data_IF_501735770722
#
_entry.id   IF_501735770722
#
_cell.length_a   1.000
_cell.length_b   1.000
_cell.length_c   1.000
_cell.angle_alpha   90.00
_cell.angle_beta   90.00
_cell.angle_gamma   90.00
#
_symmetry.space_group_name_H-M   'P 1'
#
loop_
_entity.id
_entity.type
_entity.pdbx_description
1 polymer ?
#
# COMPACT_ATOMS: atom_id res chain seq x y z
N UNK A 1 -2.70 29.02 25.74
CA UNK A 1 -0.93 28.27 25.14
C UNK A 1 -1.54 27.39 24.12
N UNK A 2 -1.16 28.42 22.88
CA UNK A 2 -2.15 28.33 21.52
C UNK A 2 -1.21 26.82 20.96
N UNK A 3 -2.55 25.50 20.75
CA UNK A 3 -2.05 24.31 20.16
C UNK A 3 -1.35 24.72 18.28
N UNK A 4 -0.59 24.31 18.21
CA UNK A 4 -0.03 24.43 16.71
C UNK A 4 -1.22 23.03 16.09
N UNK A 5 -2.03 23.33 15.36
CA UNK A 5 -2.44 22.18 14.93
C UNK A 5 -2.07 22.59 13.19
N UNK A 6 -1.19 21.61 13.23
CA UNK A 6 -0.40 21.89 11.62
C UNK A 6 -1.25 20.72 10.74
N UNK A 7 -2.26 21.68 10.26
CA UNK A 7 -2.96 20.79 8.95
C UNK A 7 -2.03 20.38 8.01
N UNK A 8 -1.20 19.31 7.78
CA UNK A 8 -0.38 18.96 6.56
C UNK A 8 -1.40 19.33 5.45
N UNK A 9 -1.02 20.50 4.81
CA UNK A 9 -1.13 20.73 3.06
C UNK A 9 -1.22 19.29 2.33
N UNK A 10 -2.39 19.22 1.79
CA UNK A 10 -2.82 18.07 0.75
C UNK A 10 -1.53 17.69 -0.05
N UNK A 11 -0.91 16.90 0.10
CA UNK A 11 0.32 16.43 -0.98
C UNK A 11 -0.68 16.18 -2.37
N UNK A 12 -0.33 17.11 -3.38
CA UNK A 12 -1.43 16.82 -4.51
C UNK A 12 -0.71 15.83 -5.13
N UNK A 13 -1.53 14.76 -5.32
CA UNK A 13 -1.57 12.85 -5.68
C UNK A 13 -0.87 13.19 -7.50
N UNK A 14 0.20 12.80 -7.61
CA UNK A 14 0.66 12.94 -8.92
C UNK A 14 0.19 11.62 -9.67
N UNK A 15 -0.26 10.83 -8.71
CA UNK A 15 -0.59 9.79 -10.05
C UNK A 15 -1.90 9.95 -9.97
N UNK A 16 -2.58 9.92 -11.27
CA UNK A 16 -3.81 10.46 -11.82
C UNK A 16 -4.96 9.57 -11.30
N UNK A 17 -4.62 8.36 -11.06
CA UNK A 17 -5.33 7.33 -10.48
C UNK A 17 -6.15 7.77 -8.86
N UNK A 18 -5.57 8.39 -8.14
CA UNK A 18 -5.59 8.89 -7.11
C UNK A 18 -6.88 10.04 -7.36
N UNK A 19 -6.16 11.02 -8.51
CA UNK A 19 -7.12 11.93 -8.66
C UNK A 19 -8.26 11.21 -9.05
N UNK A 20 -8.72 10.61 -9.40
CA UNK A 20 -10.36 9.50 -9.67
C UNK A 20 -10.66 8.47 -8.96
N UNK A 21 -10.88 8.37 -8.18
CA UNK A 21 -10.92 7.22 -7.08
C UNK A 21 -12.06 6.24 -7.70
N UNK A 22 -12.73 6.34 -9.00
CA UNK A 22 -14.24 5.81 -9.41
C UNK A 22 -12.89 4.70 -10.36
N UNK A 23 -12.38 6.04 -11.32
CA UNK A 23 -11.05 4.91 -12.08
C UNK A 23 -10.36 4.03 -11.52
N UNK A 24 -9.78 4.38 -10.58
CA UNK A 24 -8.66 3.40 -9.66
C UNK A 24 -9.92 1.73 -9.36
N UNK A 25 -10.92 2.01 -8.65
CA UNK A 25 -11.88 1.40 -8.42
C UNK A 25 -11.72 0.27 -9.67
N UNK A 26 -12.16 0.62 -10.39
CA UNK A 26 -12.28 0.01 -12.09
C UNK A 26 -11.04 -0.90 -12.54
N UNK A 27 -9.73 0.34 -12.64
CA UNK A 27 -8.77 -0.32 -13.27
C UNK A 27 -8.23 -1.41 -12.01
N UNK A 28 -7.61 -1.29 -10.49
CA UNK A 28 -7.37 -2.26 -9.82
C UNK A 28 -8.55 -3.47 -8.88
N UNK A 29 -9.44 -3.67 -9.95
CA UNK A 29 -9.95 -4.64 -10.02
C UNK A 29 -10.03 -5.86 -9.30
N UNK A 30 -8.58 -6.38 -9.07
CA UNK A 30 -8.54 -7.69 -9.22
C UNK A 30 -8.27 -7.77 -6.92
N UNK A 31 -8.49 -8.78 -6.90
CA UNK A 31 -8.84 -8.95 -5.31
C UNK A 31 -7.38 -10.20 -4.97
N UNK A 32 -6.23 -10.23 -5.68
CA UNK A 32 -4.80 -10.79 -5.30
C UNK A 32 -4.86 -9.86 -4.38
N UNK A 33 -4.50 -9.19 -4.00
CA UNK A 33 -3.93 -8.36 -2.78
C UNK A 33 -4.58 -8.83 -1.69
N UNK A 34 -6.52 -8.77 -1.62
CA UNK A 34 -6.89 -8.92 -0.11
C UNK A 34 -6.81 -11.23 -0.23
N UNK A 35 -6.63 -11.43 -1.41
CA UNK A 35 -6.31 -13.07 -1.34
C UNK A 35 -5.45 -13.49 -0.27
N UNK A 36 -4.29 -13.07 -1.13
CA UNK A 36 -2.77 -13.36 -0.81
C UNK A 36 -2.56 -12.90 0.73
N UNK A 37 -3.33 -11.81 1.38
CA UNK A 37 -3.47 -11.46 2.72
C UNK A 37 -4.07 -12.33 3.39
N UNK A 38 -5.53 -13.00 2.99
CA UNK A 38 -5.83 -13.94 3.95
C UNK A 38 -5.18 -15.15 4.11
N UNK A 39 -4.63 -15.57 2.74
CA UNK A 39 -3.84 -16.72 2.91
C UNK A 39 -2.55 -16.48 3.91
N UNK A 40 -2.25 -15.75 4.12
CA UNK A 40 -1.04 -15.03 5.20
C UNK A 40 -1.26 -15.15 6.48
N UNK A 41 -2.48 -14.95 6.53
CA UNK A 41 -2.97 -14.74 8.01
C UNK A 41 -4.02 -16.09 8.23
N UNK A 42 -4.21 -16.85 7.60
CA UNK A 42 -4.82 -18.36 7.99
C UNK A 42 -3.28 -19.30 7.98
N UNK A 43 -2.18 -18.88 7.47
CA UNK A 43 -1.12 -19.93 7.79
C UNK A 43 -0.18 -19.15 9.03
N UNK A 44 -0.43 -17.93 9.25
CA UNK A 44 0.74 -17.54 10.79
C UNK A 44 -0.45 -17.29 11.56
N UNK A 45 -1.43 -16.62 11.68
CA UNK A 45 -2.40 -16.63 12.66
C UNK A 45 -3.99 -16.71 12.66
N UNK A 46 -4.17 -18.13 12.36
CA UNK A 46 -6.12 -18.39 12.16
C UNK A 46 -6.92 -17.89 12.86
N UNK A 47 -6.12 -17.67 13.95
CA UNK A 47 -7.00 -17.02 15.40
C UNK A 47 -7.57 -15.83 15.08
N UNK A 48 -6.85 -14.41 14.08
CA UNK A 48 -6.86 -12.99 14.03
C UNK A 48 -8.91 -12.98 13.92
N UNK A 49 -8.64 -11.67 14.70
CA UNK A 49 -10.07 -11.05 13.97
C UNK A 49 -10.34 -9.47 14.48
N UNK A 50 -9.16 -9.13 14.48
CA UNK A 50 -9.14 -7.40 14.16
C UNK A 50 -7.78 -7.09 13.04
N UNK A 51 -7.98 -6.29 12.12
CA UNK A 51 -7.06 -5.88 11.35
C UNK A 51 -7.19 -4.59 10.91
N UNK A 52 -6.18 -3.70 10.85
CA UNK A 52 -5.41 -2.32 10.23
C UNK A 52 -5.04 -2.20 9.50
N UNK A 53 -5.82 -1.80 8.36
CA UNK A 53 -4.90 -1.60 7.00
C UNK A 53 -4.72 -0.15 6.92
N UNK A 54 -2.99 0.25 6.76
CA UNK A 54 -2.15 1.77 6.42
C UNK A 54 -2.57 1.79 4.42
N UNK A 55 -3.02 3.11 4.26
CA UNK A 55 -2.96 2.97 2.51
C UNK A 55 -4.00 1.78 2.14
N UNK A 56 -5.51 2.09 2.63
CA UNK A 56 -6.03 1.76 2.71
C UNK A 56 -7.28 1.93 1.21
N UNK A 57 -6.77 2.48 0.50
CA UNK A 57 -6.95 3.69 -0.78
C UNK A 57 -9.26 3.75 -0.60
N UNK A 58 -9.68 3.36 -1.94
CA UNK A 58 -10.92 3.02 -1.96
C UNK A 58 -11.65 1.97 -0.72
N UNK A 59 -10.56 1.07 -0.21
CA UNK A 59 -11.30 0.03 0.66
C UNK A 59 -11.70 -1.05 -0.18
N UNK A 60 -11.52 -1.53 -0.90
CA UNK A 60 -11.83 -3.07 -2.06
C UNK A 60 -10.84 -3.87 -1.07
N UNK A 61 -9.89 -4.05 -0.68
CA UNK A 61 -8.88 -5.34 -0.28
C UNK A 61 -10.06 -4.86 1.28
N UNK A 62 -10.06 -4.18 1.61
CA UNK A 62 -11.20 -4.09 3.14
C UNK A 62 -12.48 -4.82 3.15
N UNK A 63 -13.43 -4.45 1.77
CA UNK A 63 -14.44 -5.04 1.64
C UNK A 63 -14.55 -7.13 1.74
N UNK A 64 -13.16 -7.22 1.22
CA UNK A 64 -13.01 -8.59 0.96
C UNK A 64 -12.83 -9.29 2.51
N UNK A 65 -11.85 -8.59 3.27
CA UNK A 65 -11.21 -9.04 4.69
C UNK A 65 -12.20 -8.70 5.85
N UNK A 66 -13.38 -7.88 5.40
CA UNK A 66 -14.21 -7.25 6.64
C UNK A 66 -15.06 -8.63 6.35
N UNK A 67 -15.13 -9.63 5.81
CA UNK A 67 -15.99 -10.51 6.34
C UNK A 67 -15.80 -11.46 6.90
N UNK A 68 -14.59 -11.24 7.51
CA UNK A 68 -14.20 -12.18 8.53
C UNK A 68 -13.45 -11.49 9.53
N UNK A 69 -12.83 -10.56 9.38
CA UNK A 69 -12.07 -9.46 10.50
C UNK A 69 -12.93 -8.14 10.77
N UNK A 70 -13.28 -7.50 12.01
CA UNK A 70 -13.06 -6.34 12.55
C UNK A 70 -11.72 -5.94 11.67
N UNK A 71 -12.29 -4.85 10.98
CA UNK A 71 -11.44 -3.93 9.84
C UNK A 71 -11.51 -2.42 10.22
N UNK A 72 -10.74 -1.89 10.27
CA UNK A 72 -10.43 -0.50 10.03
C UNK A 72 -9.00 0.01 8.91
N UNK A 73 -9.42 1.06 8.06
CA UNK A 73 -8.55 1.23 6.96
C UNK A 73 -8.17 2.93 7.68
N UNK A 74 -7.03 2.99 6.89
CA UNK A 74 -6.45 4.35 7.02
C UNK A 74 -6.00 4.65 5.64
N UNK A 75 -6.38 6.09 5.13
CA UNK A 75 -5.41 6.33 3.97
C UNK A 75 -5.76 8.27 4.64
N UNK A 76 -4.06 8.52 3.38
CA UNK A 76 -3.82 9.85 3.37
C UNK A 76 -4.51 11.12 2.78
N UNK A 77 -5.16 10.23 1.68
CA UNK A 77 -5.89 10.98 0.54
C UNK A 77 -7.23 11.06 1.14
N UNK A 78 -7.59 12.56 1.22
CA UNK A 78 -9.16 12.94 1.32
C UNK A 78 -10.09 12.13 0.32
N UNK A 79 -9.85 12.34 -0.59
CA UNK A 79 -10.65 12.22 -1.65
C UNK A 79 -10.58 10.10 -2.07
N UNK A 80 -9.54 9.70 -1.87
CA UNK A 80 -9.73 7.98 -1.44
C UNK A 80 -10.89 7.47 -0.73
N UNK A 81 -10.72 8.26 1.01
CA UNK A 81 -11.37 8.51 1.98
C UNK A 81 -13.29 8.47 1.66
N UNK A 82 -12.94 9.32 0.91
CA UNK A 82 -14.85 10.22 0.58
C UNK A 82 -15.18 9.09 -0.16
N UNK A 83 -14.71 8.68 -1.44
CA UNK A 83 -15.16 7.45 -1.85
C UNK A 83 -15.76 6.45 -1.83
N UNK A 84 -14.32 6.14 -0.19
CA UNK A 84 -14.40 4.57 0.20
C UNK A 84 -15.71 4.75 0.83
N UNK A 85 -15.82 5.37 1.64
CA UNK A 85 -17.21 6.11 2.77
C UNK A 85 -18.48 5.78 2.02
N UNK A 86 -18.44 6.50 0.86
CA UNK A 86 -19.65 6.32 -0.15
C UNK A 86 -19.56 4.99 -1.16
N UNK A 87 -18.78 4.73 -1.28
CA UNK A 87 -18.74 3.12 -2.10
C UNK A 87 -19.08 1.84 -1.33
N UNK A 88 -18.66 2.34 -0.06
CA UNK A 88 -18.55 1.04 1.46
C UNK A 88 -19.08 1.42 2.29
N UNK A 89 -19.76 1.94 2.91
CA UNK A 89 -20.59 2.75 3.72
C UNK A 89 -20.24 1.91 5.12
N UNK A 90 -20.35 0.43 5.06
CA UNK A 90 -20.46 -0.14 6.29
C UNK A 90 -18.82 -0.55 6.60
N UNK A 91 -17.97 -0.21 5.73
CA UNK A 91 -16.58 0.35 5.97
C UNK A 91 -15.95 1.00 7.17
N UNK A 92 -15.18 1.19 8.33
CA UNK A 92 -14.62 1.93 9.04
C UNK A 92 -13.09 2.18 8.42
N UNK A 93 -13.79 3.07 7.80
CA UNK A 93 -11.93 4.01 6.93
C UNK A 93 -12.40 5.42 7.03
N UNK A 94 -10.75 6.07 7.28
CA UNK A 94 -10.61 7.55 8.11
C UNK A 94 -9.15 7.90 7.10
N UNK A 95 -9.26 9.40 7.34
CA UNK A 95 -8.19 9.69 6.90
C UNK A 95 -7.12 9.85 8.21
N UNK A 96 -6.03 9.11 7.73
CA UNK A 96 -4.88 8.77 8.48
C UNK A 96 -3.36 8.73 7.93
N UNK A 97 -2.46 9.56 8.12
CA UNK A 97 -1.28 9.62 7.98
C UNK A 97 -0.32 8.78 8.81
N UNK A 98 0.09 7.21 7.85
CA UNK A 98 0.90 6.08 8.72
C UNK A 98 2.20 6.38 9.43
N UNK A 99 2.82 7.72 9.27
CA UNK A 99 3.79 8.28 10.01
C UNK A 99 3.34 8.54 11.47
N UNK A 100 2.42 8.95 11.48
CA UNK A 100 2.03 9.90 12.71
C UNK A 100 0.68 8.63 13.42
N UNK A 101 -0.33 8.39 12.66
CA UNK A 101 -1.57 7.71 13.02
C UNK A 101 -1.49 7.30 14.74
N UNK A 102 -2.76 6.96 15.50
CA UNK A 102 -2.69 6.48 16.73
C UNK A 102 -3.42 6.10 16.97
N UNK A 103 -4.64 5.13 16.74
CA UNK A 103 -5.90 4.45 16.88
C UNK A 103 -6.11 4.01 18.75
N UNK A 104 -4.48 3.87 19.16
CA UNK A 104 -4.94 4.43 20.57
C UNK A 104 -5.71 1.79 20.99
N UNK A 105 -5.45 1.82 19.79
CA UNK A 105 -6.18 0.08 19.88
C UNK A 105 -5.05 -0.62 18.98
N UNK A 106 -4.42 -1.58 19.57
CA UNK A 106 -3.97 -2.73 19.47
C UNK A 106 -4.61 -3.60 18.29
N UNK A 107 -4.15 -4.65 17.32
CA UNK A 107 -4.99 -5.01 16.24
C UNK A 107 -4.20 -6.40 16.23
N UNK A 108 -5.08 -7.74 15.60
CA UNK A 108 -4.34 -8.72 15.35
C UNK A 108 -3.54 -8.89 14.46
N UNK A 109 -3.45 -8.14 13.11
CA UNK A 109 -3.19 -7.95 12.08
C UNK A 109 -2.92 -6.53 11.53
N UNK A 110 -1.83 -6.05 11.37
CA UNK A 110 -1.41 -4.69 10.48
C UNK A 110 -0.80 -4.97 9.49
N UNK A 111 -1.48 -4.37 8.68
CA UNK A 111 -1.41 -4.56 6.83
C UNK A 111 -1.03 -2.76 6.17
N UNK A 112 -0.35 -2.97 5.37
CA UNK A 112 -0.09 -2.03 4.48
C UNK A 112 0.56 -2.52 2.77
N UNK A 113 -0.51 -2.70 2.34
CA UNK A 113 -0.77 -3.50 0.50
C UNK A 113 -0.53 -2.27 -0.45
N UNK A 114 -0.68 -2.74 -1.49
CA UNK A 114 -0.45 -1.98 -2.58
C UNK A 114 0.71 -1.37 -2.94
N UNK A 115 1.87 -1.48 -1.93
CA UNK A 115 2.75 -1.10 -2.62
C UNK A 115 3.02 0.93 -1.52
N UNK A 116 2.17 0.80 -0.92
CA UNK A 116 1.86 1.96 -0.12
C UNK A 116 3.08 2.59 0.53
N UNK A 117 3.77 1.68 1.57
CA UNK A 117 4.54 1.81 2.06
C UNK A 117 5.73 2.67 1.34
N UNK A 118 6.02 2.27 -0.49
CA UNK A 118 7.03 2.90 -0.94
C UNK A 118 6.93 4.21 -1.25
N UNK A 119 5.83 4.71 -1.47
CA UNK A 119 5.83 6.77 -1.17
C UNK A 119 6.00 6.91 -0.33
N UNK A 120 6.86 6.55 1.00
CA UNK A 120 7.49 6.85 1.43
C UNK A 120 8.87 6.82 1.29
N UNK A 121 9.97 7.78 1.54
CA UNK A 121 10.80 8.29 0.56
C UNK A 121 12.07 8.17 1.39
N UNK A 122 11.92 8.89 2.69
CA UNK A 122 12.96 9.29 3.84
C UNK A 122 13.22 7.81 4.85
N UNK A 123 14.42 8.07 5.05
CA UNK A 123 14.43 6.96 6.17
C UNK A 123 14.04 7.17 7.29
N UNK A 124 14.11 8.28 7.69
CA UNK A 124 13.23 8.83 9.02
C UNK A 124 11.70 8.37 9.23
N UNK A 125 11.42 9.25 8.17
CA UNK A 125 9.88 8.58 7.80
C UNK A 125 9.21 7.22 7.77
N UNK A 126 10.31 6.49 7.17
CA UNK A 126 10.00 4.69 7.05
C UNK A 126 10.06 4.34 8.51
N UNK A 127 11.38 4.99 9.43
CA UNK A 127 11.35 4.43 10.36
C UNK A 127 9.73 5.16 11.64
N UNK A 128 9.58 6.01 11.70
CA UNK A 128 7.94 6.49 11.33
C UNK A 128 6.66 5.33 11.35
N UNK A 129 7.33 5.14 10.08
CA UNK A 129 5.69 4.23 10.10
C UNK A 129 5.82 3.16 10.53
N UNK A 130 6.70 1.82 10.64
CA UNK A 130 7.55 1.01 11.36
C UNK A 130 6.80 1.39 13.02
N UNK A 131 7.27 2.35 13.76
CA UNK A 131 7.00 2.92 14.89
C UNK A 131 5.47 2.84 14.96
N UNK A 132 4.76 3.42 13.89
CA UNK A 132 3.41 3.35 13.96
C UNK A 132 2.70 2.22 14.03
N UNK A 133 3.39 1.04 13.05
CA UNK A 133 3.08 -0.26 12.77
C UNK A 133 3.13 -1.16 14.33
N UNK A 134 4.25 -0.60 14.81
CA UNK A 134 4.71 -1.69 15.86
C UNK A 134 3.46 -0.85 17.11
N UNK A 135 3.24 0.37 17.32
CA UNK A 135 1.59 1.37 18.17
C UNK A 135 0.85 0.58 17.92
N UNK A 136 0.42 -0.13 16.81
CA UNK A 136 -0.73 -0.61 16.77
C UNK A 136 -0.76 -2.21 16.93
N UNK A 137 0.25 -3.02 17.04
CA UNK A 137 0.70 -4.51 17.68
C UNK A 137 0.42 -4.62 18.99
N UNK A 138 0.50 -5.97 19.20
CA UNK A 138 0.57 -6.10 20.45
C UNK A 138 1.29 -7.78 20.28
N UNK A 139 2.01 -8.58 21.25
CA UNK A 139 2.38 -10.30 21.61
C UNK A 139 1.47 -10.86 20.16
N UNK A 140 2.28 -11.46 19.17
CA UNK A 140 2.06 -12.30 18.26
C UNK A 140 1.40 -11.50 17.23
N UNK A 141 0.79 -10.27 17.58
CA UNK A 141 0.44 -9.33 16.31
C UNK A 141 1.30 -10.07 14.62
N UNK A 142 0.49 -10.15 13.66
CA UNK A 142 0.91 -9.76 12.56
C UNK A 142 1.20 -8.28 11.52
N UNK A 143 2.16 -8.25 11.18
CA UNK A 143 2.61 -7.31 10.26
C UNK A 143 2.70 -7.98 8.75
N UNK A 144 1.85 -7.39 8.03
CA UNK A 144 1.77 -8.37 6.48
C UNK A 144 2.10 -6.50 5.49
N UNK A 145 3.06 -6.41 4.57
CA UNK A 145 3.64 -5.46 3.81
C UNK A 145 3.26 -6.38 2.32
N UNK A 146 3.23 -5.47 1.41
CA UNK A 146 3.19 -5.69 -0.15
C UNK A 146 4.46 -4.25 -0.83
N UNK A 147 4.81 -4.94 -0.61
CA UNK A 147 6.05 -3.48 -1.34
C UNK A 147 6.90 -3.83 -2.42
N UNK A 148 8.06 -3.09 -3.11
CA UNK A 148 8.99 -3.20 -4.06
C UNK A 148 9.92 -3.56 -3.35
N UNK A 149 11.00 -4.84 -3.26
CA UNK A 149 12.07 -4.87 -2.95
C UNK A 149 13.21 -5.21 -3.88
N UNK A 150 13.08 -4.87 -5.29
CA UNK A 150 14.10 -5.04 -6.30
C UNK A 150 13.89 -3.86 -6.77
N UNK A 151 14.79 -3.11 -7.60
CA UNK A 151 14.61 -2.01 -8.60
C UNK A 151 14.02 -2.69 -9.95
N UNK A 152 12.85 -1.90 -10.91
CA UNK A 152 12.79 -1.65 -12.21
C UNK A 152 13.82 -1.61 -13.14
N UNK A 153 14.37 -2.09 -13.77
CA UNK A 153 16.09 -1.76 -14.21
C UNK A 153 15.86 -1.40 -15.57
N UNK A 154 14.92 -1.99 -16.69
CA UNK A 154 14.63 -1.94 -17.66
C UNK A 154 13.87 -0.50 -18.15
N UNK A 155 14.88 -0.12 -19.43
CA UNK A 155 14.76 1.47 -19.89
C UNK A 155 13.52 1.06 -21.54
N UNK A 156 12.96 -0.13 -21.14
CA UNK A 156 12.47 -0.13 -22.29
C UNK A 156 10.73 0.53 -22.11
N UNK A 157 10.52 1.40 -23.24
CA UNK A 157 9.51 1.67 -23.54
C UNK A 157 7.98 0.44 -23.00
N UNK A 158 7.01 0.42 -22.04
CA UNK A 158 6.28 -0.46 -22.01
C UNK A 158 5.22 0.20 -22.83
N UNK A 159 3.71 -0.63 -23.20
CA UNK A 159 2.84 -0.10 -24.00
C UNK A 159 1.43 -1.29 -23.14
N UNK A 160 0.67 -0.58 -22.16
CA UNK A 160 -0.38 -1.74 -21.90
C UNK A 160 -1.83 -1.20 -22.22
N UNK A 161 -3.02 -2.07 -22.64
CA UNK A 161 -4.33 -1.26 -22.63
C UNK A 161 -4.40 -1.74 -21.40
N UNK A 162 -5.61 -0.70 -20.75
CA UNK A 162 -6.19 -0.95 -19.30
C UNK A 162 -7.49 0.02 -20.07
N UNK A 163 -8.59 -1.11 -19.23
CA UNK A 163 -10.22 -0.98 -19.24
C UNK A 163 -10.99 0.14 -18.81
N UNK A 164 -11.45 0.89 -19.18
CA UNK A 164 -12.01 2.41 -18.24
C UNK A 164 -13.22 2.35 -18.79
N UNK A 165 -14.05 2.94 -17.72
CA UNK A 165 -15.70 2.91 -17.91
C UNK A 165 -16.37 3.42 -19.40
N UNK A 166 -14.84 4.45 -20.19
CA UNK A 166 -15.31 5.14 -21.49
C UNK A 166 -14.95 4.05 -22.50
N UNK A 167 -14.51 3.42 -22.11
CA UNK A 167 -13.45 1.70 -23.06
C UNK A 167 -12.11 1.98 -23.03
N UNK A 168 -11.22 1.09 -23.52
CA UNK A 168 -9.92 0.99 -23.55
C UNK A 168 -8.86 1.76 -23.80
N UNK A 169 -8.03 2.51 -22.71
CA UNK A 169 -7.06 3.28 -22.47
C UNK A 169 -5.78 2.46 -22.87
N UNK A 170 -4.79 3.35 -23.83
CA UNK A 170 -3.38 3.04 -24.09
C UNK A 170 -2.26 3.74 -22.71
N UNK A 171 -1.79 2.77 -22.53
CA UNK A 171 -0.85 3.66 -21.37
C UNK A 171 0.48 2.96 -22.17
N UNK A 172 1.30 4.61 -22.04
CA UNK A 172 2.61 3.92 -22.28
C UNK A 172 3.47 4.38 -21.04
N UNK A 173 4.23 3.00 -20.69
CA UNK A 173 4.87 3.41 -19.03
C UNK A 173 6.51 3.34 -19.70
N UNK A 174 7.21 4.16 -18.70
CA UNK A 174 8.53 4.27 -18.69
C UNK A 174 9.00 4.48 -17.14
N UNK A 175 10.20 3.24 -16.79
CA UNK A 175 10.75 3.27 -15.42
C UNK A 175 12.14 3.89 -15.59
N UNK A 176 12.36 4.41 -14.83
CA UNK A 176 14.12 5.08 -14.37
C UNK A 176 14.46 5.00 -12.66
N UNK A 177 14.99 4.34 -12.74
CA UNK A 177 16.00 4.12 -11.24
C UNK A 177 17.14 4.78 -11.18
N UNK A 178 16.98 5.69 -9.67
CA UNK A 178 18.01 6.13 -8.91
C UNK A 178 18.65 5.36 -7.92
N UNK A 179 19.97 5.03 -8.39
CA UNK A 179 20.66 4.00 -7.48
C UNK A 179 20.94 4.55 -6.04
N UNK A 180 21.29 5.91 -6.04
CA UNK A 180 21.10 6.76 -4.84
C UNK A 180 20.32 6.94 -3.80
N UNK A 181 18.97 6.88 -4.52
CA UNK A 181 17.85 7.60 -3.60
C UNK A 181 16.96 6.10 -3.40
N UNK A 182 17.44 4.96 -4.22
CA UNK A 182 16.31 4.11 -4.36
C UNK A 182 15.06 4.13 -4.43
N UNK A 183 14.68 4.85 -5.62
CA UNK A 183 13.83 5.83 -6.03
C UNK A 183 13.55 4.96 -7.54
N UNK A 184 12.28 4.54 -7.65
CA UNK A 184 11.97 3.88 -9.14
C UNK A 184 10.88 5.16 -9.51
N UNK A 185 11.11 5.69 -10.25
CA UNK A 185 9.99 6.58 -11.11
C UNK A 185 9.31 6.10 -12.50
N UNK A 186 7.69 6.02 -12.45
CA UNK A 186 7.15 5.23 -13.23
C UNK A 186 6.46 6.64 -13.77
N UNK A 187 6.99 6.80 -15.25
CA UNK A 187 6.13 7.80 -16.03
C UNK A 187 5.06 7.32 -16.65
N UNK A 188 3.86 7.86 -17.05
CA UNK A 188 2.90 7.05 -17.85
C UNK A 188 2.02 8.02 -18.25
N UNK A 189 2.37 7.67 -19.96
CA UNK A 189 1.59 8.55 -20.94
C UNK A 189 0.58 8.19 -21.26
N UNK A 190 -0.89 8.47 -21.17
CA UNK A 190 -2.28 7.62 -20.97
C UNK A 190 -3.03 8.62 -22.20
N UNK A 191 -3.21 7.29 -23.11
CA UNK A 191 -4.19 7.70 -24.51
C UNK A 191 -5.62 7.43 -24.29
N UNK A 192 -6.40 8.95 -23.71
CA UNK A 192 -8.05 8.06 -23.20
C UNK A 192 -8.84 7.44 -24.61
N UNK A 193 -10.29 7.33 -24.28
CA UNK A 193 -11.25 6.74 -25.55
C UNK A 193 -11.90 8.08 -25.92
N UNK A 194 -11.49 9.07 -25.17
CA UNK A 194 -12.14 10.14 -25.72
C UNK A 194 -11.52 11.03 -26.69
N UNK A 195 -10.28 10.47 -26.85
CA UNK A 195 -8.64 11.12 -27.44
C UNK A 195 -8.24 12.17 -27.09
N UNK A 196 -8.74 12.31 -25.63
CA UNK A 196 -7.52 13.34 -24.69
C UNK A 196 -6.40 12.63 -24.07
N UNK A 197 -5.00 12.97 -23.78
CA UNK A 197 -4.06 12.68 -22.98
C UNK A 197 -3.67 13.45 -21.96
N UNK A 198 -3.37 12.63 -21.11
CA UNK A 198 -3.05 12.75 -19.63
C UNK A 198 -1.79 11.97 -19.22
N UNK A 199 -0.75 12.62 -18.34
CA UNK A 199 0.36 12.12 -17.78
C UNK A 199 0.75 11.89 -16.50
N UNK A 200 0.82 11.06 -15.74
CA UNK A 200 1.69 11.40 -14.54
C UNK A 200 2.99 10.87 -14.62
N UNK A 201 3.24 10.80 -12.96
CA UNK A 201 4.68 10.43 -12.46
C UNK A 201 4.24 9.64 -11.15
N UNK A 202 4.78 8.46 -10.69
CA UNK A 202 4.69 7.91 -9.82
C UNK A 202 5.80 7.38 -9.14
N UNK A 203 6.62 7.62 -7.85
CA UNK A 203 7.85 7.69 -7.34
C UNK A 203 7.70 6.38 -6.04
N UNK A 204 8.58 5.67 -6.15
CA UNK A 204 8.33 4.57 -5.11
C UNK A 204 9.86 3.81 -5.01
N UNK A 205 9.85 3.85 -3.13
CA UNK A 205 11.04 3.66 -2.87
C UNK A 205 11.44 2.17 -3.07
N UNK A 206 12.53 1.76 -3.54
CA UNK A 206 12.28 0.35 -3.05
C UNK A 206 13.32 -0.06 -2.31
N UNK A 207 12.81 -0.71 -0.87
CA UNK A 207 13.71 -1.56 0.33
C UNK A 207 14.00 -2.63 0.21
N UNK A 208 14.79 -2.95 -0.03
CA UNK A 208 15.77 -4.13 -0.29
C UNK A 208 15.20 -5.10 1.16
N UNK A 209 14.99 -6.40 0.62
CA UNK A 209 15.02 -7.16 1.56
C UNK A 209 15.45 -7.32 3.11
N UNK A 210 16.76 -7.03 3.31
CA UNK A 210 17.39 -6.93 4.56
C UNK A 210 17.15 -5.38 4.62
N UNK A 211 16.94 -4.51 4.08
CA UNK A 211 17.02 -3.46 4.84
C UNK A 211 15.07 -3.38 5.35
N UNK A 212 14.14 -3.88 4.83
CA UNK A 212 13.40 -4.24 5.34
C UNK A 212 12.98 -5.25 6.68
N UNK A 213 13.84 -5.85 6.90
CA UNK A 213 14.17 -6.73 8.44
C UNK A 213 14.84 -5.87 8.97
N UNK A 214 15.58 -4.60 8.73
CA UNK A 214 16.38 -4.21 9.92
C UNK A 214 15.18 -3.38 10.15
N UNK A 215 14.26 -2.32 9.41
CA UNK A 215 13.18 -2.23 9.95
C UNK A 215 12.07 -2.27 10.82
N UNK A 216 11.66 -3.78 10.51
CA UNK A 216 11.20 -4.26 11.23
C UNK A 216 11.25 -4.44 12.64
N UNK A 217 12.92 -5.06 12.99
CA UNK A 217 13.46 -6.02 14.12
C UNK A 217 13.33 -4.68 14.94
N UNK A 218 14.03 -3.17 14.38
CA UNK A 218 14.21 -2.37 15.50
C UNK A 218 12.92 -1.99 15.90
N UNK A 219 11.89 -2.20 15.86
CA UNK A 219 10.42 -2.11 16.12
C UNK A 219 9.51 -3.07 16.83
N UNK A 220 10.43 -4.60 16.77
CA UNK A 220 10.22 -5.74 17.52
C UNK A 220 9.55 -6.70 16.34
N UNK A 221 9.54 -6.25 15.24
CA UNK A 221 8.74 -7.42 14.54
C UNK A 221 10.36 -8.34 13.73
N UNK A 222 9.62 -9.74 14.14
CA UNK A 222 10.34 -10.78 13.65
C UNK A 222 10.10 -11.09 12.20
N UNK A 223 10.85 -10.94 10.62
CA UNK A 223 10.29 -12.25 9.67
C UNK A 223 10.27 -13.21 9.75
N UNK A 224 8.71 -13.76 9.79
CA UNK A 224 8.81 -15.28 9.39
C UNK A 224 8.36 -15.70 7.70
N UNK A 225 8.38 -14.76 6.80
CA UNK A 225 8.34 -15.08 5.22
C UNK A 225 8.63 -14.02 4.56
N UNK A 226 9.35 -13.56 2.97
CA UNK A 226 9.31 -13.16 2.10
C UNK A 226 9.00 -13.64 0.62
N UNK A 227 7.58 -13.75 0.46
CA UNK A 227 7.14 -14.37 -0.89
C UNK A 227 6.66 -13.64 -2.15
N UNK A 228 6.98 -13.76 -3.17
CA UNK A 228 6.61 -12.78 -4.37
C UNK A 228 4.88 -13.31 -4.62
N UNK A 229 4.72 -15.02 -4.37
CA UNK A 229 3.32 -15.96 -4.48
C UNK A 229 2.44 -16.20 -2.82
N UNK A 230 1.59 -16.63 -3.53
CA UNK A 230 0.80 -17.71 -2.56
C UNK A 230 1.54 -19.21 -2.19
N UNK A 231 2.16 -19.49 -3.09
CA UNK A 231 2.63 -20.86 -2.70
C UNK A 231 4.07 -20.46 -1.87
N UNK A 232 4.34 -19.88 -1.41
CA UNK A 232 5.78 -20.04 -0.17
C UNK A 232 7.15 -19.87 -1.57
N UNK A 233 6.84 -19.42 -3.07
CA UNK A 233 7.95 -19.42 -3.74
C UNK A 233 9.19 -19.02 -3.22
N UNK A 234 10.48 -18.97 -3.52
CA UNK A 234 11.81 -17.90 -3.43
C UNK A 234 11.29 -17.06 -4.43
N UNK A 235 11.37 -15.81 -3.37
CA UNK A 235 11.52 -14.28 -4.07
C UNK A 235 12.21 -14.22 -5.09
N UNK A 236 11.61 -14.14 -6.12
CA UNK A 236 12.41 -13.75 -7.44
C UNK A 236 11.98 -12.47 -8.43
N UNK A 237 10.96 -11.89 -7.73
CA UNK A 237 10.01 -10.95 -8.16
C UNK A 237 10.50 -9.45 -7.65
N UNK A 238 10.11 -8.56 -8.52
CA UNK A 238 10.62 -7.21 -8.15
C UNK A 238 9.26 -6.71 -6.09
N UNK A 239 8.13 -7.33 -6.47
CA UNK A 239 7.65 -6.72 -5.12
C UNK A 239 7.66 -8.61 -4.15
N UNK A 240 7.53 -8.09 -2.96
CA UNK A 240 7.29 -9.04 -2.12
C UNK A 240 6.19 -8.42 -1.19
N UNK A 241 5.10 -9.94 -0.68
CA UNK A 241 4.57 -9.93 0.56
C UNK A 241 5.81 -10.52 1.79
N UNK A 242 5.74 -9.65 2.49
CA UNK A 242 6.72 -9.72 4.21
C UNK A 242 5.68 -10.25 5.01
N UNK A 243 5.75 -10.79 5.73
CA UNK A 243 5.08 -11.45 6.80
C UNK A 243 6.32 -11.01 8.14
N UNK A 244 5.77 -10.55 9.23
CA UNK A 244 6.41 -10.58 10.36
C UNK A 244 5.28 -10.47 11.95
N UNK A 245 5.96 -11.39 13.07
CA UNK A 245 5.59 -11.30 14.48
C UNK A 245 6.16 -10.48 14.74
N UNK A 246 5.34 -9.84 15.64
CA UNK A 246 5.67 -8.54 16.89
C UNK A 246 5.82 -9.32 17.98
N UNK A 247 6.66 -9.46 19.13
CA UNK A 247 7.60 -10.23 19.82
C UNK A 247 7.28 -9.41 21.02
#
# INVERSE_FOLDING_TARGET
VTGYDTEAEPVEATNLLYRDPALYDVIQSDSTGAGMCQTLIETHRPDARTLVDFGCGTGRDLEILAKRFECIGLDLQPGMVDYARQARPELDIRIGDMRTARLRRCMDVVTCMGNTLAYVHDNNEITQVFATFAAHARQGSLLILCSPVAPITGTELMTATVDTPSGPATVTIRHEWDLRTQINTMRRHWALPSGDEAQDEIRRRVIFPRELEQYAQRVGFGILDMTDSSRGSTLTGPTAYTVARYT
#
